data_IF_782646472985
#
_entry.id   IF_782646472985
#
_cell.length_a   1.000
_cell.length_b   1.000
_cell.length_c   1.000
_cell.angle_alpha   90.00
_cell.angle_beta   90.00
_cell.angle_gamma   90.00
#
_symmetry.space_group_name_H-M   'P 1'
#
loop_
_entity.id
_entity.type
_entity.pdbx_description
1 polymer ?
#
# COMPACT_ATOMS: atom_id res chain seq x y z
N UNK A 1 73.90 56.69 -14.95
CA UNK A 1 73.14 55.09 -15.28
C UNK A 1 73.04 54.47 -14.41
N UNK A 2 73.03 54.47 -13.02
CA UNK A 2 72.61 53.86 -11.94
C UNK A 2 71.25 54.17 -11.84
N UNK A 3 69.96 55.32 -11.83
CA UNK A 3 69.01 55.73 -11.83
C UNK A 3 67.75 55.13 -12.95
N UNK A 4 68.54 54.69 -13.83
CA UNK A 4 67.76 54.31 -14.99
C UNK A 4 68.05 52.57 -14.93
N UNK A 5 68.66 51.61 -14.28
CA UNK A 5 68.35 50.38 -14.15
C UNK A 5 67.63 49.99 -13.23
N UNK A 6 67.56 51.44 -12.03
CA UNK A 6 66.18 50.83 -10.63
C UNK A 6 65.14 51.29 -11.54
N UNK A 7 64.57 52.02 -12.38
CA UNK A 7 63.44 51.91 -12.98
C UNK A 7 62.93 50.38 -13.96
N UNK A 8 64.23 50.04 -14.64
CA UNK A 8 63.68 48.87 -15.12
C UNK A 8 63.64 47.60 -14.57
N UNK A 9 64.37 47.41 -13.85
CA UNK A 9 64.48 46.18 -12.70
C UNK A 9 62.30 46.71 -11.90
N UNK A 10 62.26 47.94 -11.78
CA UNK A 10 60.90 47.73 -10.77
C UNK A 10 59.83 47.90 -11.68
N UNK A 11 59.70 48.20 -13.01
CA UNK A 11 59.26 48.22 -14.08
C UNK A 11 58.92 46.21 -14.70
N UNK A 12 60.03 45.20 -14.29
CA UNK A 12 59.63 43.96 -14.75
C UNK A 12 59.04 43.64 -13.61
N UNK A 13 59.75 43.78 -12.50
CA UNK A 13 58.57 43.28 -11.34
C UNK A 13 57.05 43.62 -11.02
N UNK A 14 56.45 45.05 -11.93
CA UNK A 14 55.38 45.18 -11.77
C UNK A 14 54.87 44.18 -13.25
N UNK A 15 55.05 44.11 -14.34
CA UNK A 15 54.75 43.43 -15.51
C UNK A 15 54.68 42.24 -14.37
N UNK A 16 55.54 41.52 -14.18
CA UNK A 16 55.74 39.99 -13.28
C UNK A 16 54.58 39.45 -12.28
N UNK A 17 54.19 40.99 -11.73
CA UNK A 17 53.34 40.82 -10.77
C UNK A 17 51.53 41.23 -11.29
N UNK A 18 51.50 41.73 -12.24
CA UNK A 18 50.35 41.94 -13.33
C UNK A 18 50.00 40.64 -13.78
N UNK A 19 50.98 39.96 -14.78
CA UNK A 19 50.70 39.01 -15.17
C UNK A 19 50.56 36.94 -13.92
N UNK A 20 50.83 37.51 -12.82
CA UNK A 20 50.67 36.56 -11.69
C UNK A 20 48.75 36.88 -11.31
N UNK A 21 48.64 38.08 -11.18
CA UNK A 21 47.51 39.15 -10.56
C UNK A 21 45.95 38.33 -11.98
N UNK A 22 46.53 38.62 -13.52
CA UNK A 22 45.72 38.08 -14.04
C UNK A 22 45.58 36.91 -14.14
N UNK A 23 46.69 36.13 -13.57
CA UNK A 23 46.69 34.30 -14.02
C UNK A 23 45.39 34.05 -12.28
N UNK A 24 45.58 34.76 -11.73
CA UNK A 24 45.22 34.77 -10.48
C UNK A 24 43.62 34.80 -10.60
N UNK A 25 43.36 35.80 -11.35
CA UNK A 25 41.90 36.57 -11.58
C UNK A 25 41.09 35.00 -12.70
N UNK A 26 41.88 34.42 -13.71
CA UNK A 26 41.54 33.58 -14.43
C UNK A 26 41.08 32.47 -13.90
N UNK A 27 42.36 32.18 -12.58
CA UNK A 27 41.54 31.13 -11.27
C UNK A 27 40.44 31.26 -10.94
N UNK A 28 40.70 32.45 -10.37
CA UNK A 28 39.00 32.69 -9.71
C UNK A 28 38.01 32.66 -10.21
N UNK A 29 37.61 33.19 -11.79
CA UNK A 29 36.81 32.93 -12.55
C UNK A 29 36.00 31.86 -12.80
N UNK A 30 37.16 30.82 -13.44
CA UNK A 30 36.91 29.54 -12.95
C UNK A 30 36.49 28.58 -12.34
N UNK A 31 37.06 28.47 -11.25
CA UNK A 31 36.06 28.59 -9.92
C UNK A 31 35.08 29.06 -9.57
N UNK A 32 34.42 29.59 -9.56
CA UNK A 32 33.44 30.53 -9.68
C UNK A 32 32.23 29.91 -10.53
N UNK A 33 32.75 29.63 -12.27
CA UNK A 33 31.91 28.83 -13.17
C UNK A 33 31.79 27.50 -12.62
N UNK A 34 32.81 26.73 -11.78
CA UNK A 34 33.00 25.36 -11.54
C UNK A 34 31.87 25.31 -10.16
N UNK A 35 31.72 26.34 -9.37
CA UNK A 35 30.95 26.66 -8.23
C UNK A 35 29.20 26.70 -8.81
N UNK A 36 29.09 28.02 -9.71
CA UNK A 36 27.57 27.75 -10.45
C UNK A 36 27.35 26.43 -11.09
N UNK A 37 28.22 25.69 -11.50
CA UNK A 37 27.34 24.32 -12.26
C UNK A 37 27.46 23.48 -11.04
N UNK A 38 28.31 23.17 -10.10
CA UNK A 38 28.23 22.74 -8.96
C UNK A 38 27.13 22.56 -8.27
N UNK A 39 26.18 23.85 -8.45
CA UNK A 39 25.42 23.93 -7.80
C UNK A 39 24.13 24.19 -8.01
N UNK A 40 23.95 23.81 -9.31
CA UNK A 40 23.12 23.92 -10.23
C UNK A 40 23.20 22.21 -10.38
N UNK A 41 23.90 21.57 -10.40
CA UNK A 41 23.74 19.95 -10.44
C UNK A 41 23.23 19.81 -9.13
N UNK A 42 24.12 20.03 -7.81
CA UNK A 42 23.39 19.97 -6.40
C UNK A 42 21.99 20.31 -6.39
N UNK A 43 21.34 21.66 -6.71
CA UNK A 43 19.96 21.70 -6.78
C UNK A 43 19.22 20.23 -7.82
N UNK A 44 19.44 20.29 -9.05
CA UNK A 44 19.10 18.70 -9.20
C UNK A 44 18.67 17.54 -8.54
N UNK A 45 20.26 16.96 -8.07
CA UNK A 45 20.01 16.32 -7.17
C UNK A 45 19.22 16.11 -5.69
N UNK A 46 19.20 17.35 -5.54
CA UNK A 46 18.21 17.89 -4.23
C UNK A 46 16.61 17.96 -4.10
N UNK A 47 16.21 17.44 -6.01
CA UNK A 47 15.09 17.09 -6.33
C UNK A 47 14.80 15.64 -6.09
N UNK A 48 15.64 15.02 -5.98
CA UNK A 48 15.32 13.43 -5.68
C UNK A 48 15.29 12.90 -4.69
N UNK A 49 14.70 12.33 -3.73
CA UNK A 49 14.57 11.87 -2.81
C UNK A 49 14.10 10.39 -2.73
N UNK A 50 15.49 9.42 -2.34
CA UNK A 50 15.70 8.11 -1.94
C UNK A 50 15.21 7.62 -0.94
N UNK A 51 13.97 6.54 -0.57
CA UNK A 51 13.40 6.06 0.68
C UNK A 51 13.43 4.50 0.44
N UNK A 52 13.45 3.50 1.47
CA UNK A 52 13.46 2.59 1.01
C UNK A 52 13.10 1.37 2.26
N UNK A 53 12.96 0.31 2.13
CA UNK A 53 13.03 -0.91 3.16
C UNK A 53 13.03 -2.07 2.96
N UNK A 54 14.09 -3.22 3.36
CA UNK A 54 13.89 -4.32 3.83
C UNK A 54 13.31 -4.72 4.58
N UNK A 55 12.57 -6.13 4.42
CA UNK A 55 11.43 -6.71 5.48
C UNK A 55 12.30 -8.61 5.03
N UNK A 56 13.14 -9.45 5.87
CA UNK A 56 13.90 -10.02 6.07
C UNK A 56 12.74 -10.54 7.26
N UNK A 57 11.87 -11.93 6.57
CA UNK A 57 11.08 -12.70 7.57
C UNK A 57 11.38 -13.99 7.42
N UNK A 58 11.03 -14.70 8.90
CA UNK A 58 10.74 -15.92 9.46
C UNK A 58 9.40 -16.42 9.74
N UNK A 59 8.77 -17.65 9.26
CA UNK A 59 7.45 -17.91 9.72
C UNK A 59 7.82 -19.67 9.99
N UNK A 60 7.05 -20.19 11.09
CA UNK A 60 6.86 -21.41 11.52
C UNK A 60 4.94 -21.84 11.27
N UNK A 61 4.56 -22.84 10.68
CA UNK A 61 3.17 -23.09 10.15
C UNK A 61 2.69 -24.01 11.16
N UNK A 62 1.49 -24.12 12.22
CA UNK A 62 0.53 -25.14 11.92
C UNK A 62 0.76 -26.91 11.07
N UNK A 63 -0.18 -27.42 11.43
CA UNK A 63 0.35 -28.79 10.74
C UNK A 63 -0.47 -28.75 9.32
N UNK A 64 -1.57 -28.04 9.53
CA UNK A 64 -2.12 -28.05 8.29
C UNK A 64 -1.02 -27.39 7.11
N UNK A 65 -0.99 -25.67 7.57
CA UNK A 65 0.10 -25.39 6.30
C UNK A 65 1.25 -26.47 5.90
N UNK A 66 1.75 -26.31 7.33
CA UNK A 66 2.83 -27.48 7.09
C UNK A 66 2.38 -28.42 5.86
N UNK A 67 1.61 -29.04 6.04
CA UNK A 67 0.89 -30.29 4.68
C UNK A 67 0.65 -29.61 3.27
N UNK A 68 0.22 -28.23 3.41
CA UNK A 68 -0.03 -27.69 2.31
C UNK A 68 1.17 -27.52 1.88
N UNK A 69 1.96 -26.56 2.51
CA UNK A 69 3.47 -26.08 2.12
C UNK A 69 4.61 -26.72 1.29
N UNK A 70 4.01 -28.02 1.98
CA UNK A 70 5.21 -28.73 2.31
C UNK A 70 6.83 -28.62 2.93
N UNK A 71 6.54 -28.13 3.80
CA UNK A 71 7.54 -27.45 4.68
C UNK A 71 7.32 -26.89 6.20
N UNK A 72 7.68 -26.93 7.20
CA UNK A 72 7.29 -26.56 8.82
C UNK A 72 7.50 -24.96 9.50
N UNK A 73 8.71 -24.66 8.41
CA UNK A 73 8.98 -23.26 8.53
C UNK A 73 9.54 -22.42 7.54
N UNK A 74 10.15 -21.62 7.36
CA UNK A 74 10.63 -20.88 6.38
C UNK A 74 11.30 -19.77 6.64
N UNK A 75 12.58 -19.05 5.84
CA UNK A 75 13.38 -17.79 6.08
C UNK A 75 12.96 -17.05 4.75
N UNK A 76 12.60 -15.88 4.23
CA UNK A 76 12.59 -15.27 2.94
C UNK A 76 12.63 -13.93 2.93
N UNK A 77 12.87 -13.33 1.91
CA UNK A 77 12.68 -11.84 1.59
C UNK A 77 11.21 -11.71 1.43
N UNK A 78 10.30 -10.73 2.51
CA UNK A 78 8.89 -10.82 2.24
C UNK A 78 8.70 -9.38 1.36
N UNK A 79 9.97 -8.70 1.36
CA UNK A 79 9.94 -7.06 0.64
C UNK A 79 11.54 -6.55 0.57
N UNK A 80 11.85 -6.21 -0.80
CA UNK A 80 12.71 -4.90 -0.81
C UNK A 80 12.43 -4.14 -1.76
N UNK A 81 12.11 -2.64 -1.14
CA UNK A 81 11.36 -1.60 -2.10
C UNK A 81 12.62 -0.51 -1.91
N UNK A 82 12.58 -0.04 -3.25
CA UNK A 82 13.89 1.29 -3.44
C UNK A 82 12.36 2.44 -3.77
N UNK A 83 11.90 3.79 -2.98
CA UNK A 83 11.23 4.23 -3.92
C UNK A 83 11.82 5.80 -4.00
N UNK A 84 11.88 6.11 -5.43
CA UNK A 84 12.22 7.44 -6.07
C UNK A 84 10.84 8.28 -6.00
N UNK A 85 11.31 9.20 -5.71
CA UNK A 85 10.51 10.75 -5.43
C UNK A 85 11.37 11.86 -5.65
N UNK A 86 10.99 12.35 -7.65
CA UNK A 86 11.21 13.61 -8.02
C UNK A 86 10.52 14.68 -8.32
N UNK A 87 10.65 15.50 -7.56
CA UNK A 87 10.37 17.35 -7.55
C UNK A 87 10.61 17.81 -8.62
N UNK A 88 9.66 17.65 -10.09
CA UNK A 88 10.47 18.31 -10.94
C UNK A 88 9.70 19.61 -11.33
N UNK A 89 8.80 20.48 -10.31
CA UNK A 89 8.57 21.65 -10.47
C UNK A 89 7.54 21.77 -8.91
N UNK A 90 7.32 22.99 -8.24
CA UNK A 90 6.25 23.29 -7.07
C UNK A 90 4.81 22.47 -8.08
N UNK A 91 4.60 21.97 -6.83
CA UNK A 91 3.73 21.22 -7.00
C UNK A 91 3.45 19.79 -7.90
N UNK A 92 4.31 19.53 -8.25
CA UNK A 92 4.66 18.38 -9.50
C UNK A 92 5.48 17.34 -8.71
N UNK A 93 5.18 16.24 -8.93
CA UNK A 93 5.79 15.14 -8.47
C UNK A 93 5.62 13.55 -9.30
N UNK A 94 6.88 12.95 -9.33
CA UNK A 94 6.94 11.95 -9.33
C UNK A 94 7.04 10.60 -9.00
N UNK A 95 6.98 9.66 -8.91
CA UNK A 95 6.91 8.89 -8.06
C UNK A 95 7.27 7.08 -8.34
N UNK A 96 8.35 6.28 -8.17
CA UNK A 96 8.78 5.40 -8.87
C UNK A 96 9.44 4.59 -8.29
N UNK A 97 8.39 2.92 -7.35
CA UNK A 97 9.10 2.12 -6.54
C UNK A 97 9.23 0.86 -7.03
N UNK A 98 9.75 0.08 -7.07
CA UNK A 98 10.23 -1.17 -7.77
C UNK A 98 10.43 -2.25 -6.34
N UNK A 99 9.88 -3.31 -6.40
CA UNK A 99 9.79 -4.21 -5.09
C UNK A 99 11.19 -5.20 -6.25
N UNK A 100 12.20 -5.64 -5.16
CA UNK A 100 13.09 -6.48 -5.66
C UNK A 100 12.60 -7.89 -4.53
N UNK A 101 11.64 -8.21 -4.19
CA UNK A 101 11.56 -9.57 -3.10
C UNK A 101 11.24 -10.53 -3.85
N UNK A 102 10.73 -10.40 -5.01
CA UNK A 102 10.26 -11.52 -5.69
C UNK A 102 11.34 -12.60 -6.84
N UNK A 103 12.44 -12.06 -6.58
CA UNK A 103 13.26 -12.59 -7.35
C UNK A 103 13.22 -11.68 -9.08
N UNK A 104 12.13 -10.99 -9.76
CA UNK A 104 11.27 -10.45 -10.63
C UNK A 104 11.33 -9.43 -10.33
N UNK A 105 11.77 -8.10 -11.10
CA UNK A 105 10.96 -6.50 -10.63
C UNK A 105 9.86 -6.74 -10.94
N UNK A 106 9.40 -6.37 -9.67
CA UNK A 106 7.78 -5.69 -9.78
C UNK A 106 7.85 -4.51 -9.44
N UNK A 107 7.17 -3.94 -10.22
CA UNK A 107 6.58 -1.95 -10.71
C UNK A 107 5.51 -2.15 -9.20
N UNK A 108 5.40 -1.22 -8.05
CA UNK A 108 4.78 -0.85 -7.42
C UNK A 108 4.03 0.37 -7.61
N UNK A 109 5.08 1.20 -7.33
CA UNK A 109 4.24 3.03 -7.39
C UNK A 109 5.06 2.88 -8.85
N UNK A 110 4.14 3.64 -9.79
CA UNK A 110 4.51 4.72 -11.15
C UNK A 110 3.55 5.43 -11.32
N UNK A 111 3.56 6.72 -10.26
CA UNK A 111 2.44 7.68 -10.98
C UNK A 111 3.37 9.28 -10.69
N UNK A 112 2.47 10.38 -11.31
CA UNK A 112 2.97 11.48 -11.49
C UNK A 112 1.97 12.35 -10.05
N UNK A 113 1.89 12.95 -9.73
CA UNK A 113 0.98 14.03 -8.65
C UNK A 113 1.03 15.27 -9.25
N UNK A 114 0.01 16.10 -9.53
CA UNK A 114 0.02 17.61 -9.97
C UNK A 114 -0.93 18.41 -9.04
N UNK A 115 -0.49 19.70 -8.05
CA UNK A 115 -1.68 20.13 -7.51
C UNK A 115 -2.21 21.15 -8.21
N UNK A 116 -3.62 21.36 -8.24
CA UNK A 116 -4.53 21.75 -8.87
C UNK A 116 -3.81 23.47 -9.10
N UNK A 117 -3.64 24.50 -9.77
CA UNK A 117 -3.31 26.05 -9.02
C UNK A 117 -4.40 26.41 -8.64
N UNK A 118 -5.59 26.58 -9.51
CA UNK A 118 -6.67 26.75 -9.31
C UNK A 118 -7.34 25.99 -8.36
N UNK A 119 -7.62 25.53 -7.95
CA UNK A 119 -8.18 24.68 -7.04
C UNK A 119 -7.68 24.09 -5.67
N UNK A 120 -7.49 25.25 -4.40
CA UNK A 120 -6.57 24.59 -3.34
C UNK A 120 -7.01 23.94 -2.84
N UNK A 121 -6.21 22.91 -2.51
CA UNK A 121 -6.17 21.77 -2.05
C UNK A 121 -6.20 20.75 -2.58
N UNK A 122 -6.56 20.71 -4.08
CA UNK A 122 -6.98 19.88 -4.75
C UNK A 122 -5.47 19.13 -5.53
N UNK A 123 -5.50 17.21 -5.34
CA UNK A 123 -4.27 17.36 -5.92
C UNK A 123 -4.65 15.94 -7.01
N UNK A 124 -4.56 16.08 -8.48
CA UNK A 124 -4.68 15.31 -9.51
C UNK A 124 -3.22 14.07 -9.15
N UNK A 125 -3.83 12.87 -8.96
CA UNK A 125 -2.70 11.52 -9.25
C UNK A 125 -3.46 10.92 -10.19
N UNK A 126 -2.05 10.54 -11.38
CA UNK A 126 -2.02 9.51 -12.77
C UNK A 126 -0.94 8.63 -12.56
N UNK A 127 -2.07 7.42 -13.08
CA UNK A 127 -0.72 6.05 -12.99
C UNK A 127 -1.19 5.08 -12.01
N UNK A 128 -0.24 3.72 -11.88
CA UNK A 128 -0.23 3.20 -11.13
C UNK A 128 0.26 3.31 -9.43
N UNK A 129 -0.75 3.17 -8.95
CA UNK A 129 -0.74 3.80 -7.29
C UNK A 129 -1.92 3.16 -6.60
N UNK A 130 -1.23 3.05 -5.28
CA UNK A 130 -2.68 2.78 -3.78
C UNK A 130 -3.75 3.13 -4.34
N UNK A 131 -4.54 2.22 -4.32
CA UNK A 131 -5.75 2.77 -3.81
C UNK A 131 -6.57 3.80 -2.74
N UNK A 132 -7.76 4.44 -3.32
CA UNK A 132 -8.13 5.21 -1.63
C UNK A 132 -8.80 4.52 -0.94
N UNK A 133 -8.34 3.07 -0.20
CA UNK A 133 -8.65 2.00 0.09
C UNK A 133 -8.34 2.20 2.05
N UNK A 134 -8.17 1.75 2.46
CA UNK A 134 -7.80 1.13 4.01
C UNK A 134 -6.79 2.23 4.59
N UNK A 135 -6.81 2.89 5.63
CA UNK A 135 -5.49 4.08 5.63
C UNK A 135 -4.79 2.73 6.91
N UNK A 136 -5.69 1.65 7.58
CA UNK A 136 -5.05 0.95 8.87
C UNK A 136 -4.21 0.00 8.47
N UNK A 137 -4.53 -0.42 7.92
CA UNK A 137 -3.55 -1.33 7.21
C UNK A 137 -2.69 -1.05 5.75
N UNK A 138 -2.68 0.16 5.37
CA UNK A 138 -2.02 0.60 3.97
C UNK A 138 -0.88 0.63 3.88
N UNK A 139 -0.14 1.29 4.84
CA UNK A 139 1.73 0.93 4.67
C UNK A 139 2.06 -0.33 4.74
N UNK A 140 2.88 -1.07 4.22
CA UNK A 140 3.40 -2.20 4.36
C UNK A 140 4.53 -2.01 5.50
N UNK A 141 5.16 -0.70 5.70
CA UNK A 141 6.23 -0.33 6.34
C UNK A 141 6.03 0.26 7.71
N UNK A 142 4.97 0.62 8.10
CA UNK A 142 4.14 1.04 9.23
C UNK A 142 3.42 0.23 9.60
N UNK A 143 2.73 -1.14 9.19
CA UNK A 143 1.75 -2.01 9.34
C UNK A 143 2.61 -2.80 10.97
N UNK A 144 1.95 -2.70 12.13
CA UNK A 144 1.84 -3.51 13.06
C UNK A 144 2.09 -4.69 13.64
N UNK A 145 1.19 -5.84 12.55
CA UNK A 145 1.54 -6.66 12.28
C UNK A 145 1.97 -7.23 10.98
N UNK A 146 2.29 -8.74 10.67
CA UNK A 146 3.13 -9.15 9.89
C UNK A 146 1.99 -9.05 8.39
N UNK A 147 1.04 -9.89 8.68
CA UNK A 147 -0.06 -9.56 7.32
C UNK A 147 -1.09 -9.15 7.63
N UNK A 148 -2.04 -8.89 6.81
CA UNK A 148 -3.14 -8.03 6.63
C UNK A 148 -4.40 -8.68 6.93
N UNK A 149 -5.22 -7.84 7.13
CA UNK A 149 -6.32 -8.84 7.65
C UNK A 149 -7.75 -9.50 6.48
N UNK A 150 -7.61 -10.67 6.61
CA UNK A 150 -8.41 -11.45 5.71
C UNK A 150 -9.16 -10.94 4.74
N UNK A 151 -10.20 -9.68 5.05
CA UNK A 151 -10.92 -8.65 4.57
C UNK A 151 -10.50 -8.07 3.23
N UNK A 152 -9.16 -7.45 3.83
CA UNK A 152 -8.41 -6.66 3.25
C UNK A 152 -7.23 -7.77 1.91
N UNK A 153 -7.30 -9.05 2.50
CA UNK A 153 -6.24 -9.68 1.16
C UNK A 153 -7.29 -9.94 0.33
N UNK A 154 -8.61 -10.72 0.55
CA UNK A 154 -9.57 -10.82 -0.06
C UNK A 154 -10.01 -9.98 -1.36
N UNK A 155 -10.40 -8.99 -1.23
CA UNK A 155 -11.43 -7.93 -1.51
C UNK A 155 -10.40 -7.20 -2.77
N UNK A 156 -9.05 -6.65 -2.14
CA UNK A 156 -7.80 -5.99 -2.38
C UNK A 156 -6.51 -6.63 -2.85
N UNK A 157 -6.51 -7.47 -3.43
CA UNK A 157 -5.41 -8.50 -4.27
C UNK A 157 -4.79 -7.53 -5.01
N UNK A 158 -3.41 -7.02 -3.95
CA UNK A 158 -2.65 -6.28 -4.83
C UNK A 158 -2.64 -5.06 -4.69
N UNK A 159 -3.46 -4.14 -3.69
CA UNK A 159 -3.17 -3.26 -3.24
C UNK A 159 -3.23 -1.89 -4.19
N UNK A 160 -2.88 -2.28 -5.55
CA UNK A 160 -2.46 -1.44 -6.70
C UNK A 160 -3.48 -0.91 -7.48
N UNK A 161 -3.98 0.41 -8.32
CA UNK A 161 -4.85 0.39 -9.25
C UNK A 161 -4.29 1.37 -10.49
N UNK A 162 -4.35 1.44 -12.07
CA UNK A 162 -3.67 1.68 -12.69
C UNK A 162 -4.62 2.56 -12.66
N UNK A 163 -4.73 4.10 -12.88
CA UNK A 163 -5.94 4.91 -13.21
C UNK A 163 -5.55 6.60 -12.65
N UNK A 164 -6.55 7.29 -12.28
CA UNK A 164 -6.47 8.53 -12.07
C UNK A 164 -7.62 8.95 -10.49
N UNK A 165 -6.98 9.46 -9.88
CA UNK A 165 -7.05 9.92 -8.64
C UNK A 165 -7.11 11.58 -7.94
N UNK A 166 -8.19 11.97 -7.95
CA UNK A 166 -8.25 13.06 -7.05
C UNK A 166 -8.45 13.02 -5.59
N UNK A 167 -7.76 13.94 -5.06
CA UNK A 167 -7.26 14.30 -3.44
C UNK A 167 -7.37 15.51 -3.17
N UNK A 168 -8.78 15.42 -2.39
CA UNK A 168 -8.29 17.37 -1.36
C UNK A 168 -8.02 16.92 -0.22
N UNK A 169 -7.36 17.72 0.30
CA UNK A 169 -7.31 17.68 1.60
C UNK A 169 -7.87 19.22 2.21
N UNK A 170 -8.15 19.54 3.30
CA UNK A 170 -9.33 20.30 3.86
C UNK A 170 -8.38 21.47 4.79
N UNK A 171 -7.88 22.55 5.05
CA UNK A 171 -7.13 23.08 5.91
C UNK A 171 -8.30 23.84 6.70
N UNK A 172 -9.51 24.11 6.32
CA UNK A 172 -10.15 24.74 7.54
C UNK A 172 -11.26 23.66 8.34
N UNK A 173 -11.50 22.82 7.59
CA UNK A 173 -12.61 21.91 7.90
C UNK A 173 -11.61 20.32 7.63
N UNK A 174 -11.24 19.43 8.58
CA UNK A 174 -10.13 18.52 8.72
C UNK A 174 -10.74 17.53 8.21
N UNK A 175 -11.18 17.45 6.89
CA UNK A 175 -11.92 16.38 5.89
C UNK A 175 -10.86 16.00 5.07
N UNK A 176 -10.22 14.88 4.52
CA UNK A 176 -9.99 14.08 3.75
C UNK A 176 -10.76 13.24 1.97
N UNK A 177 -10.44 13.79 1.47
CA UNK A 177 -11.52 13.63 0.52
C UNK A 177 -10.71 12.82 -0.95
N UNK A 178 -11.22 11.43 -1.18
CA UNK A 178 -10.07 11.00 -2.71
C UNK A 178 -11.17 10.16 -3.63
N UNK A 179 -11.12 10.55 -4.55
CA UNK A 179 -12.29 9.80 -5.91
C UNK A 179 -11.13 9.50 -6.44
N UNK A 180 -11.10 7.93 -6.98
CA UNK A 180 -10.67 7.39 -8.28
C UNK A 180 -11.34 6.76 -9.01
N UNK A 181 -10.76 7.03 -10.07
CA UNK A 181 -10.83 6.17 -11.26
C UNK A 181 -10.26 4.93 -11.70
N UNK A 182 -10.45 3.52 -11.74
CA UNK A 182 -9.32 2.71 -12.69
C UNK A 182 -9.94 1.74 -13.22
N UNK A 183 -9.00 1.17 -13.78
CA UNK A 183 -8.83 -0.55 -14.64
C UNK A 183 -9.67 -1.36 -13.21
N UNK A 184 -9.84 -1.78 -12.52
CA UNK A 184 -10.55 -2.70 -11.66
C UNK A 184 -9.55 -3.96 -11.50
N UNK A 185 -8.57 -4.31 -11.73
CA UNK A 185 -7.77 -5.60 -12.47
C UNK A 185 -7.69 -6.15 -11.27
N UNK A 186 -7.17 -5.25 -10.54
CA UNK A 186 -6.67 -6.16 -8.89
C UNK A 186 -5.05 -6.64 -8.93
N UNK A 187 -4.10 -6.85 -10.20
CA UNK A 187 -3.43 -7.05 -10.37
C UNK A 187 -2.36 -7.24 -9.93
N UNK A 188 -2.14 -5.86 -9.65
CA UNK A 188 -0.88 -5.01 -9.26
C UNK A 188 0.43 -5.26 -10.22
N UNK A 189 0.23 -5.97 -11.05
CA UNK A 189 1.32 -5.52 -12.54
C UNK A 189 0.69 -5.84 -13.61
N UNK A 190 -0.84 -5.67 -13.83
CA UNK A 190 -1.20 -5.46 -15.21
C UNK A 190 -1.79 -4.55 -15.35
N UNK A 191 -1.01 -3.60 -16.51
CA UNK A 191 -1.23 -2.65 -16.84
C UNK A 191 -2.12 -1.99 -17.92
N UNK A 192 -2.39 -3.03 -18.77
CA UNK A 192 -3.59 -2.64 -19.57
C UNK A 192 -4.78 -3.45 -18.97
N UNK A 193 -6.38 -2.66 -18.90
CA UNK A 193 -7.74 -2.99 -18.97
C UNK A 193 -7.71 -4.14 -19.62
N UNK A 194 -8.52 -5.33 -18.77
CA UNK A 194 -9.00 -6.66 -19.46
C UNK A 194 -10.43 -6.14 -20.12
N UNK A 195 -11.03 -5.17 -20.23
CA UNK A 195 -12.49 -4.59 -20.22
C UNK A 195 -12.35 -3.29 -20.65
N UNK A 196 -13.75 -2.92 -20.88
CA UNK A 196 -14.03 -1.20 -21.21
C UNK A 196 -14.54 -0.27 -19.91
N UNK A 197 -15.15 -1.19 -18.79
CA UNK A 197 -15.91 -0.62 -18.28
C UNK A 197 -14.21 0.40 -16.91
N UNK A 198 -14.65 1.06 -16.13
CA UNK A 198 -13.63 1.55 -15.19
C UNK A 198 -14.12 1.61 -14.02
N UNK A 199 -13.85 0.81 -12.93
CA UNK A 199 -14.27 0.65 -11.68
C UNK A 199 -14.12 2.39 -10.77
N UNK A 200 -14.81 2.65 -9.66
CA UNK A 200 -15.03 3.92 -9.14
C UNK A 200 -14.59 3.39 -7.76
N UNK A 201 -13.58 4.57 -7.14
CA UNK A 201 -13.81 4.16 -5.73
C UNK A 201 -13.49 5.85 -5.21
N UNK A 202 -14.45 5.39 -3.80
CA UNK A 202 -14.57 6.77 -3.06
C UNK A 202 -14.25 6.44 -1.47
N UNK A 203 -13.85 7.82 -0.84
CA UNK A 203 -13.11 7.86 0.36
C UNK A 203 -12.73 9.38 0.75
N UNK A 204 -13.81 9.19 2.13
CA UNK A 204 -14.14 10.48 3.09
C UNK A 204 -13.42 9.98 4.83
N UNK A 205 -12.63 10.92 4.65
CA UNK A 205 -12.13 10.78 6.12
C UNK A 205 -12.28 12.42 7.00
N UNK A 206 -12.67 12.33 8.04
CA UNK A 206 -12.83 13.64 8.97
C UNK A 206 -12.24 13.17 10.34
N UNK A 207 -11.25 14.21 10.63
CA UNK A 207 -10.19 14.09 11.92
C UNK A 207 -10.89 14.90 12.54
N UNK A 208 -10.86 14.56 13.95
CA UNK A 208 -10.93 15.03 15.18
C UNK A 208 -9.69 15.04 16.57
N UNK A 209 -9.53 16.58 16.73
CA UNK A 209 -8.44 16.36 17.24
C UNK A 209 -8.88 17.25 18.87
N UNK A 210 -8.36 16.66 20.03
CA UNK A 210 -8.79 17.34 21.25
C UNK A 210 -7.70 17.47 21.76
N UNK A 211 -6.82 18.22 21.55
CA UNK A 211 -4.74 18.31 22.57
C UNK A 211 -5.21 18.14 23.39
N UNK A 212 -6.16 18.88 24.57
CA UNK A 212 -6.90 19.09 26.22
C UNK A 212 -6.82 17.73 26.61
N UNK A 213 -7.47 16.89 25.69
CA UNK A 213 -7.62 15.95 26.02
C UNK A 213 -6.24 14.51 25.32
N UNK A 214 -5.55 15.00 24.82
CA UNK A 214 -4.82 14.22 24.23
C UNK A 214 -5.32 13.03 22.97
N UNK A 215 -6.62 13.36 22.65
CA UNK A 215 -6.86 12.42 21.93
C UNK A 215 -7.27 12.94 20.19
N UNK A 216 -7.11 12.21 19.45
CA UNK A 216 -7.20 12.36 18.32
C UNK A 216 -8.12 10.81 17.50
N UNK A 217 -9.11 11.54 16.35
CA UNK A 217 -10.30 10.44 16.31
C UNK A 217 -9.97 11.01 14.57
N UNK A 218 -9.62 9.70 13.86
CA UNK A 218 -10.33 9.52 12.44
C UNK A 218 -11.20 8.82 12.22
N UNK A 219 -12.04 9.31 11.63
CA UNK A 219 -13.39 7.99 10.70
C UNK A 219 -13.96 9.11 9.37
N UNK A 220 -14.17 7.77 8.81
CA UNK A 220 -15.11 7.90 7.36
C UNK A 220 -15.23 6.94 6.82
N UNK A 221 -16.49 6.85 5.90
CA UNK A 221 -16.58 6.00 5.16
C UNK A 221 -16.15 5.71 3.62
N UNK A 222 -15.93 4.84 2.90
CA UNK A 222 -15.81 4.14 1.69
C UNK A 222 -16.47 3.77 0.62
N UNK A 223 -16.81 3.46 -0.38
CA UNK A 223 -17.39 2.76 -1.08
C UNK A 223 -16.60 2.55 -2.70
N UNK A 224 -17.05 1.60 -2.85
CA UNK A 224 -16.33 1.01 -4.20
C UNK A 224 -17.52 0.60 -5.11
N UNK A 225 -17.51 0.98 -6.22
CA UNK A 225 -18.56 1.25 -7.23
C UNK A 225 -17.54 0.00 -9.04
N UNK A 226 -18.08 -1.29 -9.13
CA UNK A 226 -17.44 -1.58 -10.66
C UNK A 226 -18.27 -3.26 -10.70
N UNK A 227 -17.37 -3.87 -11.63
CA UNK A 227 -17.27 -5.07 -11.67
C UNK A 227 -16.26 -5.99 -12.51
N UNK A 228 -16.82 -7.44 -12.71
CA UNK A 228 -15.69 -8.44 -13.05
C UNK A 228 -16.80 -8.60 -14.90
N UNK A 229 -15.83 -8.77 -15.65
CA UNK A 229 -16.70 -9.23 -17.35
C UNK A 229 -16.57 -10.81 -16.84
N UNK A 230 -17.44 -10.63 -16.93
CA UNK A 230 -18.08 -12.66 -17.31
C UNK A 230 -17.76 -13.12 -18.60
N UNK A 231 -16.80 -13.84 -18.80
CA UNK A 231 -16.73 -14.51 -20.54
C UNK A 231 -17.42 -15.74 -20.66
N UNK A 232 -18.23 -16.14 -19.37
CA UNK A 232 -19.23 -17.64 -20.00
C UNK A 232 -20.41 -17.29 -20.41
N UNK A 233 -20.48 -17.95 -20.98
CA UNK A 233 -21.72 -17.87 -22.16
C UNK A 233 -23.21 -18.90 -21.72
N UNK A 234 -23.40 -19.23 -20.35
CA UNK A 234 -24.60 -19.85 -19.71
C UNK A 234 -25.30 -19.55 -18.74
N UNK A 235 -24.04 -19.54 -17.57
CA UNK A 235 -24.72 -19.60 -16.55
C UNK A 235 -23.51 -19.40 -15.22
N UNK A 236 -23.76 -19.12 -13.75
CA UNK A 236 -23.17 -18.45 -13.43
C UNK A 236 -23.48 -18.99 -11.80
N UNK A 237 -22.67 -19.51 -10.58
CA UNK A 237 -23.10 -19.75 -9.43
C UNK A 237 -23.39 -18.34 -8.93
N UNK A 238 -24.48 -17.84 -7.77
CA UNK A 238 -25.07 -17.25 -7.29
C UNK A 238 -24.56 -16.96 -5.52
N UNK A 239 -25.00 -16.09 -5.03
CA UNK A 239 -24.27 -16.01 -3.55
C UNK A 239 -25.49 -17.15 -2.86
N UNK A 240 -26.72 -17.41 -3.38
CA UNK A 240 -27.40 -18.55 -2.73
C UNK A 240 -27.07 -19.98 -3.00
N UNK A 241 -25.53 -20.30 -3.72
CA UNK A 241 -25.33 -21.10 -4.28
C UNK A 241 -26.46 -21.72 -5.32
N UNK A 242 -27.35 -21.23 -6.16
CA UNK A 242 -28.03 -22.07 -7.34
C UNK A 242 -27.06 -21.18 -8.45
N UNK A 243 -27.81 -21.56 -9.63
CA UNK A 243 -27.41 -21.12 -11.05
C UNK A 243 -28.21 -20.25 -11.75
N UNK A 244 -27.97 -19.25 -12.00
CA UNK A 244 -28.33 -18.27 -13.28
C UNK A 244 -27.61 -17.96 -14.37
N UNK A 245 -28.65 -17.56 -15.30
CA UNK A 245 -27.92 -17.59 -16.58
C UNK A 245 -27.75 -16.15 -16.83
N UNK A 246 -26.76 -16.32 -17.15
CA UNK A 246 -26.58 -15.05 -18.28
C UNK A 246 -27.06 -14.59 -19.60
N UNK A 247 -27.50 -13.05 -19.68
CA UNK A 247 -28.49 -12.71 -21.00
C UNK A 247 -27.46 -13.35 -22.24
N UNK A 248 -26.41 -12.79 -21.79
CA UNK A 248 -25.26 -13.17 -22.99
C UNK A 248 -24.02 -13.44 -22.58
N UNK A 249 -23.09 -13.61 -23.26
CA UNK A 249 -21.76 -13.98 -23.13
C UNK A 249 -21.09 -12.29 -22.68
N UNK A 250 -19.97 -12.25 -22.13
CA UNK A 250 -19.34 -10.89 -21.67
C UNK A 250 -20.39 -9.77 -21.01
N UNK A 251 -21.18 -10.75 -20.04
CA UNK A 251 -21.97 -9.68 -18.77
C UNK A 251 -20.86 -9.08 -17.50
N UNK A 252 -21.00 -8.14 -16.72
CA UNK A 252 -20.21 -7.63 -16.00
C UNK A 252 -21.43 -7.86 -15.05
N UNK A 253 -20.23 -8.46 -13.94
CA UNK A 253 -20.96 -9.23 -12.66
C UNK A 253 -20.61 -8.30 -11.27
N UNK A 254 -21.43 -7.98 -10.97
CA UNK A 254 -21.27 -6.46 -9.85
C UNK A 254 -20.45 -6.55 -9.02
N UNK A 255 -19.21 -5.70 -8.52
CA UNK A 255 -18.34 -5.80 -7.60
C UNK A 255 -18.56 -4.21 -6.42
N UNK A 256 -19.10 -4.25 -5.40
CA UNK A 256 -19.40 -2.90 -5.01
C UNK A 256 -19.73 -3.55 -3.79
N UNK A 257 -19.03 -2.08 -2.65
CA UNK A 257 -19.21 -2.23 -1.24
C UNK A 257 -19.06 -1.08 -0.55
N UNK A 258 -19.88 -1.05 0.29
CA UNK A 258 -19.40 0.10 1.50
C UNK A 258 -18.65 -0.67 2.70
N UNK A 259 -18.00 0.79 3.64
CA UNK A 259 -16.80 0.55 4.41
C UNK A 259 -17.01 1.96 5.09
N UNK A 260 -16.53 1.56 6.45
CA UNK A 260 -16.71 2.33 7.34
C UNK A 260 -15.19 1.93 8.10
N UNK A 261 -14.57 3.69 8.18
CA UNK A 261 -13.25 2.97 9.45
C UNK A 261 -13.23 4.70 10.40
N UNK A 262 -12.65 3.58 11.46
CA UNK A 262 -12.51 4.45 12.74
C UNK A 262 -11.16 4.30 13.55
N UNK A 263 -10.20 5.13 13.36
CA UNK A 263 -8.92 5.35 14.67
C UNK A 263 -9.07 6.17 15.61
N UNK A 264 -9.03 5.94 16.49
CA UNK A 264 -8.80 6.84 18.02
C UNK A 264 -7.49 6.28 18.45
N UNK A 265 -6.50 7.76 18.93
CA UNK A 265 -5.51 7.68 19.61
C UNK A 265 -5.74 8.38 20.89
N UNK A 266 -5.22 7.95 21.98
CA UNK A 266 -4.70 8.66 23.11
C UNK A 266 -3.62 8.89 23.87
N UNK A 267 -2.77 9.87 24.06
CA UNK A 267 -2.17 10.11 24.85
C UNK A 267 -2.07 9.34 25.81
N UNK A 268 -2.43 8.40 26.28
CA UNK A 268 -2.69 7.53 28.02
C UNK A 268 -1.38 6.91 28.07
N UNK A 269 -0.58 6.80 28.77
CA UNK A 269 0.19 6.05 29.51
C UNK A 269 1.42 5.55 28.83
N UNK A 270 1.85 6.52 27.82
CA UNK A 270 2.68 6.26 26.91
C UNK A 270 2.05 6.06 25.19
N UNK A 271 0.61 5.80 25.11
CA UNK A 271 0.45 5.88 23.79
C UNK A 271 -0.33 4.68 23.75
N UNK A 272 -1.78 4.90 23.18
CA UNK A 272 -3.11 3.56 22.71
C UNK A 272 -3.23 3.82 21.71
N UNK A 273 -3.51 3.46 20.88
CA UNK A 273 -4.54 3.09 19.45
C UNK A 273 -5.57 2.12 19.88
N UNK A 274 -6.56 2.53 18.99
CA UNK A 274 -8.08 1.62 18.82
C UNK A 274 -8.11 1.91 17.31
N UNK A 275 -7.87 0.89 16.41
CA UNK A 275 -8.05 1.02 14.71
C UNK A 275 -9.20 0.07 14.53
N UNK A 276 -9.76 0.12 13.61
CA UNK A 276 -10.08 -0.79 12.39
C UNK A 276 -11.41 -0.30 11.30
N UNK A 277 -11.38 -1.28 10.56
CA UNK A 277 -12.21 -0.79 8.91
C UNK A 277 -13.67 -2.01 9.21
N UNK A 278 -14.36 -1.79 8.97
CA UNK A 278 -16.06 -2.44 8.19
C UNK A 278 -15.93 -2.57 7.25
N UNK A 279 -16.10 -3.61 6.44
CA UNK A 279 -16.60 -3.67 4.66
C UNK A 279 -17.44 -4.75 4.44
N UNK A 280 -18.68 -4.53 3.97
CA UNK A 280 -19.54 -5.03 3.26
C UNK A 280 -20.19 -4.82 1.81
N UNK A 281 -20.75 -5.58 1.08
CA UNK A 281 -20.93 -5.91 -0.05
C UNK A 281 -20.92 -6.72 -1.29
N UNK A 282 -20.69 -6.92 -2.09
CA UNK A 282 -20.94 -7.84 -3.20
C UNK A 282 -19.51 -7.93 -3.77
N UNK A 283 -18.63 -9.28 -4.14
CA UNK A 283 -17.31 -9.43 -4.74
C UNK A 283 -17.91 -10.79 -5.49
N UNK A 284 -17.77 -10.34 -6.75
CA UNK A 284 -17.67 -11.20 -8.20
C UNK A 284 -16.11 -11.62 -8.42
N UNK A 285 -16.28 -12.44 -8.42
CA UNK A 285 -15.04 -13.17 -9.04
C UNK A 285 -14.67 -13.26 -10.55
N UNK A 286 -13.47 -12.78 -11.72
CA UNK A 286 -13.90 -13.45 -13.28
C UNK A 286 -14.12 -14.91 -12.84
N UNK A 287 -14.92 -15.50 -14.11
CA UNK A 287 -15.41 -17.06 -13.80
C UNK A 287 -13.51 -17.78 -14.64
N UNK A 288 -13.26 -18.76 -13.48
CA UNK A 288 -11.89 -19.52 -14.42
C UNK A 288 -12.80 -20.88 -15.61
N UNK A 289 -13.95 -21.15 -15.07
CA UNK A 289 -15.07 -21.97 -16.05
C UNK A 289 -15.22 -21.91 -17.07
N UNK A 290 -14.28 -22.76 -18.35
CA UNK A 290 -14.25 -22.38 -19.62
C UNK A 290 -15.40 -21.95 -19.95
N UNK A 291 -16.06 -21.07 -20.85
CA UNK A 291 -17.11 -20.65 -21.76
C UNK A 291 -18.21 -21.64 -22.10
N UNK A 292 -17.74 -22.95 -22.64
CA UNK A 292 -18.11 -24.35 -22.87
C UNK A 292 -18.46 -25.21 -21.85
N UNK A 293 -18.62 -24.23 -20.24
CA UNK A 293 -18.55 -25.65 -19.25
C UNK A 293 -20.08 -25.84 -19.19
N UNK A 294 -20.48 -27.09 -18.99
CA UNK A 294 -21.52 -27.79 -18.64
C UNK A 294 -22.40 -27.15 -17.67
N UNK A 295 -23.69 -27.40 -17.15
CA UNK A 295 -24.22 -27.32 -16.14
C UNK A 295 -23.47 -27.89 -14.80
N UNK A 296 -23.52 -29.40 -14.95
CA UNK A 296 -22.98 -29.50 -13.96
C UNK A 296 -21.66 -29.11 -13.37
N UNK A 297 -20.71 -29.47 -14.17
CA UNK A 297 -19.25 -28.70 -14.00
C UNK A 297 -20.01 -26.87 -12.97
N UNK A 298 -20.75 -26.29 -13.45
CA UNK A 298 -20.98 -24.87 -13.07
C UNK A 298 -21.69 -25.34 -11.30
N UNK A 299 -22.48 -26.24 -11.78
CA UNK A 299 -22.73 -26.53 -9.94
C UNK A 299 -21.78 -27.15 -9.61
N UNK A 300 -20.76 -27.96 -9.51
CA UNK A 300 -19.82 -27.87 -8.62
C UNK A 300 -18.37 -26.85 -8.81
N UNK A 301 -18.46 -25.82 -9.43
CA UNK A 301 -17.77 -24.65 -8.89
C UNK A 301 -17.92 -23.82 -8.05
N UNK A 302 -17.06 -23.11 -7.68
CA UNK A 302 -17.76 -22.08 -6.52
C UNK A 302 -18.36 -21.16 -7.17
N UNK A 303 -19.38 -20.15 -6.30
CA UNK A 303 -19.75 -19.21 -6.66
C UNK A 303 -18.91 -18.06 -7.18
N UNK A 304 -19.90 -17.11 -8.24
CA UNK A 304 -19.36 -16.00 -8.69
C UNK A 304 -19.37 -14.92 -8.16
N UNK A 305 -20.37 -15.19 -7.92
CA UNK A 305 -21.32 -13.55 -7.27
C UNK A 305 -21.16 -13.80 -5.75
N UNK A 306 -20.67 -13.48 -4.75
CA UNK A 306 -20.56 -13.60 -3.30
C UNK A 306 -20.76 -12.39 -2.68
N UNK A 307 -21.93 -12.44 -1.56
CA UNK A 307 -21.93 -11.70 -0.37
C UNK A 307 -20.89 -11.40 0.20
N UNK A 308 -20.36 -10.57 0.55
CA UNK A 308 -19.48 -10.58 1.70
C UNK A 308 -19.60 -9.41 2.91
N UNK A 309 -18.92 -9.87 3.76
CA UNK A 309 -18.63 -9.25 5.35
C UNK A 309 -17.20 -9.24 5.69
N UNK A 310 -16.57 -8.06 6.29
CA UNK A 310 -15.52 -8.58 7.05
C UNK A 310 -15.00 -7.02 7.95
N UNK A 311 -14.15 -7.21 8.93
CA UNK A 311 -13.87 -6.39 9.82
C UNK A 311 -13.00 -6.69 10.45
N UNK A 312 -12.10 -5.73 10.87
CA UNK A 312 -10.93 -6.08 11.78
C UNK A 312 -10.94 -4.98 12.60
N UNK A 313 -10.43 -4.45 14.14
CA UNK A 313 -9.73 -4.19 14.88
C UNK A 313 -8.74 -4.36 15.57
N UNK A 314 -7.71 -3.07 15.73
CA UNK A 314 -7.01 -3.42 16.47
C UNK A 314 -6.56 -2.62 17.86
N UNK A 315 -5.92 -3.11 18.51
CA UNK A 315 -5.62 -2.57 19.85
C UNK A 315 -4.24 -2.24 19.91
N UNK A 316 -4.10 -1.08 20.04
CA UNK A 316 -2.32 -0.89 20.09
C UNK A 316 -1.67 -0.29 21.26
N UNK A 317 -0.49 -0.53 22.17
CA UNK A 317 -0.31 -0.08 23.04
C UNK A 317 1.07 -0.13 22.84
N UNK A 318 2.00 1.48 23.66
CA UNK A 318 2.84 1.56 23.36
C UNK A 318 3.40 1.58 24.73
N UNK A 319 4.55 0.87 25.05
CA UNK A 319 5.51 0.67 25.91
C UNK A 319 6.68 0.99 26.43
N UNK A 320 6.79 2.61 26.94
CA UNK A 320 7.93 3.02 26.77
C UNK A 320 8.31 3.57 25.42
N UNK A 321 9.36 3.55 25.14
CA UNK A 321 9.86 4.12 23.84
C UNK A 321 10.11 3.11 22.87
N UNK A 322 10.18 1.86 23.24
CA UNK A 322 10.98 1.02 22.60
C UNK A 322 9.92 0.30 22.22
N UNK A 323 9.03 -0.32 22.81
CA UNK A 323 8.21 -1.19 22.86
C UNK A 323 6.92 -0.90 22.64
N UNK A 324 6.21 -2.00 21.63
CA UNK A 324 4.76 -1.97 21.48
C UNK A 324 4.07 -3.15 21.23
N UNK A 325 2.64 -3.07 22.09
CA UNK A 325 2.08 -4.63 21.79
C UNK A 325 0.60 -3.71 21.14
N UNK A 326 0.63 -5.42 20.22
CA UNK A 326 -0.70 -5.21 19.31
C UNK A 326 -1.38 -6.85 19.65
N UNK A 327 -2.66 -5.94 19.83
CA UNK A 327 -3.77 -7.47 19.73
C UNK A 327 -4.90 -7.04 18.40
N UNK A 328 -4.74 -8.34 17.32
CA UNK A 328 -6.00 -7.31 16.52
C UNK A 328 -6.92 -8.82 16.70
N UNK A 329 -7.57 -8.50 16.43
CA UNK A 329 -8.99 -9.58 15.68
C UNK A 329 -9.49 -8.80 14.17
N UNK A 330 -9.94 -10.14 13.27
CA UNK A 330 -10.30 -9.77 12.23
C UNK A 330 -11.48 -11.02 11.84
N UNK A 331 -12.42 -10.62 11.12
CA UNK A 331 -13.62 -11.93 10.93
C UNK A 331 -13.63 -11.28 9.55
N UNK A 332 -14.04 -12.32 8.46
CA UNK A 332 -14.14 -12.37 7.46
C UNK A 332 -15.21 -13.32 6.68
N UNK A 333 -16.14 -13.23 5.83
CA UNK A 333 -17.24 -13.95 5.75
C UNK A 333 -17.27 -13.58 4.17
N UNK A 334 -16.65 -14.52 3.27
CA UNK A 334 -16.78 -14.47 1.97
C UNK A 334 -18.24 -14.66 1.11
N UNK A 335 -19.31 -15.25 1.79
CA UNK A 335 -20.67 -15.61 1.69
C UNK A 335 -21.42 -15.77 2.52
N UNK A 336 -22.07 -14.21 2.97
CA UNK A 336 -22.85 -14.35 4.17
C UNK A 336 -23.88 -15.00 3.66
N UNK A 337 -24.70 -15.73 2.61
CA UNK A 337 -25.74 -16.06 2.67
C UNK A 337 -25.64 -17.56 2.54
N UNK A 338 -24.43 -18.03 2.80
CA UNK A 338 -24.43 -19.73 2.66
C UNK A 338 -23.49 -20.01 4.25
N UNK A 339 -23.75 -20.97 5.41
CA UNK A 339 -23.22 -21.51 5.98
C UNK A 339 -22.89 -22.74 6.45
N UNK A 340 -22.11 -23.71 7.17
CA UNK A 340 -21.69 -24.90 7.68
C UNK A 340 -22.11 -25.50 6.14
N UNK A 341 -22.63 -26.88 5.80
CA UNK A 341 -22.02 -27.38 4.45
C UNK A 341 -22.65 -26.84 3.13
N UNK A 342 -23.49 -26.03 3.45
CA UNK A 342 -24.14 -24.84 1.97
C UNK A 342 -22.78 -23.84 1.82
N UNK A 343 -22.61 -23.66 2.67
CA UNK A 343 -21.08 -22.44 2.15
C UNK A 343 -20.02 -23.28 1.53
N UNK A 344 -19.83 -24.60 1.89
CA UNK A 344 -18.55 -25.55 0.82
C UNK A 344 -17.26 -25.14 1.07
N UNK A 345 -16.86 -23.93 0.41
CA UNK A 345 -15.32 -24.29 0.68
C UNK A 345 -15.50 -22.65 0.84
N UNK A 346 -16.37 -21.73 0.67
CA UNK A 346 -16.77 -19.91 1.42
C UNK A 346 -16.74 -20.17 2.94
N UNK A 347 -15.73 -20.98 3.32
CA UNK A 347 -16.02 -20.94 4.87
C UNK A 347 -15.57 -19.35 5.38
N UNK A 348 -16.34 -19.11 6.32
CA UNK A 348 -16.37 -17.59 7.58
C UNK A 348 -14.36 -17.69 8.39
N UNK A 349 -13.39 -16.60 8.48
CA UNK A 349 -12.55 -16.93 9.51
C UNK A 349 -13.01 -15.96 10.27
N UNK A 350 -12.68 -16.23 11.93
CA UNK A 350 -12.18 -15.32 12.59
C UNK A 350 -11.14 -15.55 13.30
N UNK A 351 -10.07 -14.60 13.50
CA UNK A 351 -8.28 -14.61 13.38
C UNK A 351 -8.08 -13.63 14.65
N UNK A 352 -7.41 -14.52 15.37
CA UNK A 352 -6.62 -13.50 16.53
C UNK A 352 -5.11 -12.98 16.15
N UNK A 353 -4.79 -12.42 15.80
CA UNK A 353 -3.06 -11.98 16.03
C UNK A 353 -2.59 -11.01 17.11
N UNK A 354 -1.85 -11.71 17.90
CA UNK A 354 -0.91 -10.95 18.78
C UNK A 354 0.68 -10.52 18.70
N UNK A 355 1.15 -9.28 18.22
CA UNK A 355 2.50 -9.06 18.32
C UNK A 355 3.29 -8.25 19.01
N UNK A 356 4.74 -8.49 19.25
CA UNK A 356 5.12 -7.45 19.50
C UNK A 356 6.26 -7.05 19.15
N UNK A 357 6.57 -5.44 18.88
CA UNK A 357 7.50 -4.81 18.11
C UNK A 357 8.37 -3.99 18.84
N UNK A 358 9.55 -4.57 18.74
CA UNK A 358 10.90 -3.98 19.49
C UNK A 358 11.31 -3.02 18.10
N UNK A 359 11.87 -1.53 18.64
CA UNK A 359 12.42 -0.47 18.20
C UNK A 359 13.63 -0.40 18.57
N UNK A 360 14.67 -1.15 17.52
CA UNK A 360 16.21 -0.77 17.76
C UNK A 360 16.55 0.56 17.31
N UNK A 361 15.77 1.25 16.74
CA UNK A 361 16.15 2.73 16.46
C UNK A 361 15.25 2.78 15.53
N UNK A 362 15.04 4.23 14.64
CA UNK A 362 14.06 4.52 14.25
C UNK A 362 13.88 4.41 12.91
N UNK A 363 14.75 3.46 12.64
CA UNK A 363 15.25 2.98 10.57
C UNK A 363 14.88 1.22 11.00
N UNK A 364 15.12 0.19 12.55
CA UNK A 364 14.80 -0.78 12.66
C UNK A 364 14.20 -1.35 13.77
N UNK A 365 13.36 -2.25 12.85
CA UNK A 365 12.48 -2.37 14.01
C UNK A 365 12.12 -4.35 13.93
N UNK A 366 12.24 -4.47 15.51
CA UNK A 366 11.94 -6.74 15.01
C UNK A 366 10.14 -6.84 15.18
N UNK A 367 9.50 -7.39 14.53
CA UNK A 367 8.03 -8.10 15.33
C UNK A 367 8.50 -9.46 15.65
N UNK A 368 7.65 -9.79 16.86
CA UNK A 368 7.12 -11.39 16.82
C UNK A 368 5.78 -11.27 16.89
N UNK A 369 5.17 -12.22 15.88
CA UNK A 369 3.65 -11.82 15.68
C UNK A 369 3.12 -13.14 15.73
N UNK A 370 1.98 -13.91 16.57
CA UNK A 370 1.35 -14.91 15.96
C UNK A 370 -0.05 -14.58 15.41
N UNK A 371 -0.11 -15.55 14.80
CA UNK A 371 -1.70 -15.23 13.89
C UNK A 371 -2.53 -16.81 14.82
N UNK A 372 -3.85 -16.63 14.78
CA UNK A 372 -4.55 -17.69 15.39
C UNK A 372 -5.60 -17.73 14.52
N UNK A 373 -5.65 -18.28 12.99
CA UNK A 373 -6.99 -18.00 12.76
C UNK A 373 -7.84 -19.16 13.20
N UNK A 374 -9.15 -19.10 13.35
CA UNK A 374 -10.08 -20.11 13.28
C UNK A 374 -11.40 -20.08 12.09
N UNK A 375 -11.43 -21.38 11.49
CA UNK A 375 -12.51 -21.29 10.70
C UNK A 375 -13.60 -22.10 10.70
N UNK A 376 -15.13 -21.75 9.98
CA UNK A 376 -15.97 -22.00 9.94
C UNK A 376 -15.84 -23.99 10.00
N UNK A 377 -16.87 -24.76 10.55
CA UNK A 377 -16.82 -25.87 10.41
C UNK A 377 -18.13 -26.91 9.21
N UNK A 378 -17.56 -27.17 8.43
CA UNK A 378 -18.73 -28.22 7.84
C UNK A 378 -18.47 -29.12 7.07
N UNK A 379 -19.41 -30.48 6.74
CA UNK A 379 -19.17 -32.09 6.38
C UNK A 379 -17.53 -32.13 6.04
N UNK A 380 -17.22 -31.08 5.17
CA UNK A 380 -15.93 -31.36 4.42
C UNK A 380 -14.98 -30.49 5.33
N UNK A 381 -15.16 -30.00 6.24
CA UNK A 381 -13.70 -29.18 7.07
C UNK A 381 -14.27 -29.72 8.61
N UNK A 382 -14.77 -30.64 9.25
CA UNK A 382 -15.44 -30.88 10.85
C UNK A 382 -14.61 -30.44 11.34
N UNK A 383 -13.66 -30.20 11.70
CA UNK A 383 -12.73 -29.16 12.50
C UNK A 383 -12.17 -28.05 12.52
N UNK A 384 -11.59 -27.30 13.22
CA UNK A 384 -10.60 -26.26 12.77
C UNK A 384 -9.24 -26.75 12.11
N UNK A 385 -8.73 -26.36 11.55
CA UNK A 385 -8.01 -26.10 10.68
C UNK A 385 -6.64 -25.29 11.73
N UNK A 386 -5.84 -26.45 11.94
CA UNK A 386 -4.16 -26.37 12.62
C UNK A 386 -3.29 -25.46 11.41
N UNK A 387 -3.88 -24.08 11.42
CA UNK A 387 -3.25 -23.01 10.35
C UNK A 387 -2.60 -21.73 11.05
N UNK A 388 -2.32 -21.95 12.50
CA UNK A 388 -1.77 -20.86 13.19
C UNK A 388 0.02 -20.81 12.67
N UNK A 389 -0.01 -19.47 12.81
CA UNK A 389 1.18 -19.42 12.12
C UNK A 389 1.90 -18.54 13.53
N UNK A 390 3.56 -18.91 13.59
CA UNK A 390 4.54 -17.77 14.41
C UNK A 390 5.58 -17.50 13.73
N UNK A 391 5.43 -16.02 13.56
CA UNK A 391 6.49 -14.98 12.45
C UNK A 391 7.23 -14.01 13.01
N UNK A 392 8.54 -14.06 12.77
CA UNK A 392 9.21 -13.09 12.84
C UNK A 392 9.97 -12.31 11.93
N UNK A 393 9.63 -10.87 11.63
CA UNK A 393 10.24 -9.93 11.19
C UNK A 393 11.36 -8.96 11.61
N UNK A 394 12.16 -8.72 10.95
CA UNK A 394 13.30 -7.71 10.88
C UNK A 394 13.19 -6.89 9.87
N UNK A 395 12.67 -5.51 10.15
CA UNK A 395 12.50 -4.35 8.87
C UNK A 395 13.62 -3.40 9.13
N UNK A 396 14.61 -3.51 8.19
CA UNK A 396 15.16 -1.86 8.01
C UNK A 396 15.05 -0.66 7.04
N UNK A 397 14.55 0.24 7.25
CA UNK A 397 14.34 1.50 6.71
C UNK A 397 15.48 2.60 6.51
N UNK A 398 15.86 3.13 5.51
CA UNK A 398 15.62 4.83 4.79
C UNK A 398 15.66 5.59 4.13
#
# INVERSE_FOLDING_TARGET
MTLALYGYSQKQVVDSLKEVLENHQGKLNSLDERVLVNEADLGKLNKIKVSGYVQAQWESYGADLEKSNGYSNTYYIRRARVKFTYEAADGVKFVLQPDLSTGNLALKDAYAVVNLPKLKNLTLWAGQMNRPDYEVEYSSSSREVLERSRVVRAIYPGEREVGVKLEYIGVKIPIKFQLMAMNGNFTGTQQKDVDSRKDLMARLVYSIKLPAAGIGIDLGPNVYYGGNLSKTNKYFKNSNGTLDSLKSAWTYLDKNWIGAEAQIYADVLGGLAIKGEYMAGVNSTPSSVAASATRAQMIASPSLYNNFSGYYVYFVKNIGPKNQFVAKYDYYDPNTKLSGDAAGGSLYYKTWTLAWQYYLNDNIRITLNYEMPKNETNASNPTDKKDNTLGVRIQAKF
#
